data_IF_860558440319
#
_entry.id   IF_860558440319
#
_cell.length_a   1.000
_cell.length_b   1.000
_cell.length_c   1.000
_cell.angle_alpha   90.00
_cell.angle_beta   90.00
_cell.angle_gamma   90.00
#
_symmetry.space_group_name_H-M   'P 1'
#
loop_
_entity.id
_entity.type
_entity.pdbx_description
1 polymer ?
#
# COMPACT_ATOMS: atom_id res chain seq x y z
N UNK A 1 17.61 -19.38 -18.21
CA UNK A 1 16.52 -19.34 -19.35
C UNK A 1 15.49 -19.77 -18.36
N UNK A 2 14.93 -18.54 -17.64
CA UNK A 2 13.96 -18.76 -16.75
C UNK A 2 13.30 -18.06 -17.36
N UNK A 3 11.77 -18.43 -17.43
CA UNK A 3 10.15 -17.48 -17.39
C UNK A 3 10.31 -16.85 -16.62
N UNK A 4 10.63 -15.78 -16.48
CA UNK A 4 9.78 -14.37 -15.60
C UNK A 4 8.18 -14.78 -15.88
N UNK A 5 7.70 -15.34 -14.78
CA UNK A 5 6.27 -15.33 -14.66
C UNK A 5 5.60 -14.27 -14.19
N UNK A 6 5.49 -13.11 -14.28
CA UNK A 6 5.03 -11.94 -14.15
C UNK A 6 3.61 -11.68 -13.52
N UNK A 7 3.03 -12.44 -12.29
CA UNK A 7 1.77 -11.79 -12.17
C UNK A 7 1.02 -10.77 -12.32
N UNK A 8 0.20 -10.50 -13.70
CA UNK A 8 -0.80 -9.78 -13.93
C UNK A 8 -1.56 -9.05 -13.47
N UNK A 9 -1.44 -8.08 -11.98
CA UNK A 9 -2.22 -8.05 -11.54
C UNK A 9 -3.11 -7.20 -12.28
N UNK A 10 -4.58 -7.84 -11.55
CA UNK A 10 -5.60 -7.40 -12.37
C UNK A 10 -5.74 -5.91 -12.09
N UNK A 11 -5.15 -4.91 -12.88
CA UNK A 11 -5.57 -3.26 -12.22
C UNK A 11 -7.56 -3.44 -13.55
N UNK A 12 -7.88 -2.11 -12.77
CA UNK A 12 -9.30 -2.06 -12.81
C UNK A 12 -9.35 -1.63 -14.23
N UNK A 13 -10.52 -2.34 -15.37
CA UNK A 13 -10.05 -1.99 -16.74
C UNK A 13 -10.45 -0.61 -17.08
N UNK A 14 -9.54 0.23 -17.24
CA UNK A 14 -9.59 1.79 -17.42
C UNK A 14 -8.44 2.24 -17.28
N UNK A 15 -7.65 1.68 -16.10
CA UNK A 15 -6.37 2.38 -15.96
C UNK A 15 -5.15 2.53 -16.51
N UNK A 16 -4.23 3.46 -16.57
CA UNK A 16 -3.08 3.67 -18.02
C UNK A 16 -2.33 2.75 -16.17
N UNK A 17 -1.34 2.06 -16.42
CA UNK A 17 -0.27 1.62 -15.66
C UNK A 17 0.93 2.00 -15.99
N UNK A 18 2.27 2.23 -15.14
CA UNK A 18 3.76 2.31 -15.66
C UNK A 18 4.40 1.92 -14.27
N UNK A 19 5.00 0.66 -15.15
CA UNK A 19 5.57 -0.41 -14.35
C UNK A 19 7.14 -0.30 -14.31
N UNK A 20 8.22 0.00 -13.33
CA UNK A 20 9.12 0.29 -13.74
C UNK A 20 10.22 -0.18 -12.67
N UNK A 21 11.32 -0.75 -12.82
CA UNK A 21 12.68 -0.48 -11.68
C UNK A 21 13.57 0.45 -11.53
N UNK A 22 13.44 0.57 -10.40
CA UNK A 22 14.48 2.21 -10.06
C UNK A 22 15.84 1.67 -10.06
N UNK A 23 16.86 2.63 -10.59
CA UNK A 23 17.66 2.51 -10.44
C UNK A 23 19.16 2.00 -9.61
N UNK A 24 18.17 1.75 -8.09
CA UNK A 24 18.55 0.89 -6.53
C UNK A 24 17.97 -0.18 -6.60
N UNK A 25 17.48 -0.43 -7.69
CA UNK A 25 16.16 -2.16 -8.09
C UNK A 25 15.12 -2.10 -7.56
N UNK A 26 14.69 -1.13 -6.93
CA UNK A 26 13.43 -1.45 -6.58
C UNK A 26 12.24 -1.34 -7.69
N UNK A 27 11.69 -2.40 -8.00
CA UNK A 27 10.31 -1.86 -8.51
C UNK A 27 8.90 -1.15 -7.91
N UNK A 28 8.36 -0.59 -9.14
CA UNK A 28 7.48 0.82 -8.46
C UNK A 28 6.84 0.53 -10.01
N UNK A 29 5.47 1.34 -9.23
CA UNK A 29 4.22 1.01 -10.07
C UNK A 29 4.00 2.66 -9.78
N UNK A 30 3.83 3.23 -10.95
CA UNK A 30 2.58 4.70 -11.17
C UNK A 30 1.56 4.70 -11.99
N UNK A 31 1.09 5.52 -11.67
CA UNK A 31 -0.51 5.37 -12.39
C UNK A 31 -0.05 6.87 -14.01
N UNK A 32 -0.23 7.09 -15.39
CA UNK A 32 -0.17 7.61 -16.16
C UNK A 32 -0.97 8.68 -16.08
N UNK A 33 -0.09 9.78 -15.98
CA UNK A 33 -1.03 11.21 -16.04
C UNK A 33 -1.24 11.78 -17.39
N UNK A 34 -0.12 11.65 -18.02
CA UNK A 34 0.04 12.00 -19.65
C UNK A 34 1.03 11.42 -20.14
N UNK A 35 0.95 10.97 -22.18
CA UNK A 35 1.41 10.38 -22.40
C UNK A 35 1.90 10.79 -24.17
N UNK A 36 2.85 11.17 -24.35
CA UNK A 36 3.11 11.32 -25.78
C UNK A 36 4.21 10.52 -26.05
N UNK A 37 4.17 10.56 -27.68
CA UNK A 37 5.46 10.05 -28.39
C UNK A 37 6.70 9.51 -27.59
N UNK A 38 7.10 11.01 -27.40
CA UNK A 38 8.58 11.10 -26.59
C UNK A 38 8.76 10.87 -24.69
N UNK A 39 7.20 11.28 -24.11
CA UNK A 39 7.58 11.72 -22.56
C UNK A 39 6.15 10.91 -22.05
N UNK A 40 6.29 10.85 -20.83
CA UNK A 40 5.44 10.12 -19.74
C UNK A 40 5.77 10.74 -18.62
N UNK A 41 4.42 11.58 -18.88
CA UNK A 41 4.31 11.85 -16.91
C UNK A 41 3.15 11.29 -15.72
N UNK A 42 3.68 10.52 -14.97
CA UNK A 42 2.96 9.74 -14.41
C UNK A 42 3.17 9.81 -13.08
N UNK A 43 2.03 9.87 -11.84
CA UNK A 43 2.22 9.75 -10.02
C UNK A 43 2.53 8.28 -9.91
N UNK A 44 3.57 8.50 -8.59
CA UNK A 44 4.25 7.01 -8.24
C UNK A 44 3.17 6.91 -7.14
N UNK A 45 2.81 5.39 -7.10
CA UNK A 45 1.95 4.95 -6.60
C UNK A 45 2.81 4.90 -5.02
N UNK A 46 3.83 4.72 -5.05
CA UNK A 46 4.92 4.08 -3.85
C UNK A 46 5.78 5.86 -3.50
N UNK A 47 5.10 6.58 -2.67
CA UNK A 47 6.03 7.75 -2.83
C UNK A 47 7.42 7.73 -1.80
N UNK A 48 7.67 6.19 -1.17
CA UNK A 48 9.05 5.73 -0.54
C UNK A 48 9.90 6.12 -1.48
N UNK A 49 9.63 5.38 -2.78
CA UNK A 49 10.34 5.56 -3.91
C UNK A 49 11.30 6.77 -4.52
N UNK A 50 12.24 6.97 -4.63
CA UNK A 50 13.03 8.27 -4.23
C UNK A 50 14.10 8.31 -5.90
N UNK A 51 13.05 9.00 -7.20
CA UNK A 51 13.56 9.05 -8.10
C UNK A 51 14.31 9.96 -7.96
N UNK A 52 15.32 10.09 -9.38
CA UNK A 52 16.57 11.34 -9.06
C UNK A 52 16.65 11.58 -10.93
N UNK A 53 16.26 13.32 -10.69
CA UNK A 53 16.86 13.55 -12.75
C UNK A 53 17.64 13.09 -13.23
N UNK A 54 17.84 12.62 -14.15
CA UNK A 54 18.79 12.06 -15.08
C UNK A 54 18.81 10.83 -14.55
N UNK A 55 18.44 10.03 -13.84
CA UNK A 55 17.78 8.60 -13.53
C UNK A 55 17.60 7.73 -14.96
N UNK A 56 18.38 6.69 -15.26
CA UNK A 56 18.05 5.65 -16.64
C UNK A 56 17.20 4.54 -15.56
N UNK A 57 15.71 4.49 -16.06
CA UNK A 57 15.17 3.41 -15.79
C UNK A 57 14.97 2.26 -16.54
N UNK A 58 15.50 1.22 -16.89
CA UNK A 58 16.60 -0.08 -17.50
C UNK A 58 15.26 -0.39 -18.42
N UNK A 59 13.99 -1.11 -17.40
CA UNK A 59 12.66 -1.69 -17.29
C UNK A 59 11.17 -0.64 -17.21
N UNK A 60 11.07 0.17 -18.12
CA UNK A 60 10.36 0.71 -18.03
C UNK A 60 8.96 0.65 -18.96
N UNK A 61 7.76 0.65 -18.46
CA UNK A 61 6.87 -0.15 -18.87
C UNK A 61 5.72 0.74 -18.83
N UNK A 62 4.60 0.83 -20.18
CA UNK A 62 3.23 1.58 -19.74
C UNK A 62 2.49 0.54 -20.54
N UNK A 63 1.30 0.15 -19.89
CA UNK A 63 0.16 -0.25 -20.02
C UNK A 63 -1.06 0.00 -20.09
N UNK A 64 -2.22 -0.31 -20.78
CA UNK A 64 -3.53 0.43 -21.09
C UNK A 64 -4.35 -0.44 -21.68
N UNK A 65 -5.27 -0.48 -20.72
CA UNK A 65 -6.76 -1.16 -21.32
C UNK A 65 -6.11 -3.04 -21.31
N UNK A 66 -4.82 -3.42 -20.40
CA UNK A 66 -4.66 -4.33 -20.74
C UNK A 66 -2.78 -4.98 -21.93
N UNK A 67 -3.35 -4.09 -22.42
CA UNK A 67 -2.24 -4.31 -23.61
C UNK A 67 -0.85 -3.19 -23.10
N UNK A 68 0.10 -3.55 -23.63
CA UNK A 68 1.47 -2.71 -23.35
C UNK A 68 1.94 -2.31 -24.43
N UNK A 69 1.75 -0.58 -23.99
CA UNK A 69 2.20 0.53 -24.83
C UNK A 69 3.45 0.60 -25.52
N UNK A 70 4.48 0.46 -24.52
CA UNK A 70 6.05 1.11 -24.38
C UNK A 70 6.67 -0.44 -23.55
N UNK A 71 7.89 -0.39 -23.36
CA UNK A 71 8.59 -1.32 -23.20
C UNK A 71 9.87 -1.24 -23.25
N UNK A 72 10.92 -0.59 -22.93
CA UNK A 72 12.03 -0.45 -23.14
C UNK A 72 12.70 0.85 -21.80
N UNK A 73 13.49 1.41 -22.00
CA UNK A 73 14.24 2.51 -21.49
C UNK A 73 13.54 4.00 -21.21
N UNK A 74 13.66 4.37 -20.25
CA UNK A 74 13.01 5.84 -20.03
C UNK A 74 14.03 6.69 -19.25
N UNK A 75 14.50 8.09 -19.95
CA UNK A 75 14.99 8.72 -18.25
C UNK A 75 14.49 10.05 -17.66
N UNK A 76 14.46 9.97 -16.48
CA UNK A 76 13.81 10.72 -15.65
C UNK A 76 14.35 12.21 -15.76
N UNK A 77 13.23 13.18 -16.38
CA UNK A 77 13.52 14.38 -16.66
C UNK A 77 13.18 15.32 -15.64
N UNK A 78 12.28 15.00 -14.50
CA UNK A 78 12.05 16.03 -13.48
C UNK A 78 11.37 15.23 -12.87
N UNK A 79 11.16 15.65 -11.35
CA UNK A 79 10.59 14.91 -10.20
C UNK A 79 9.20 15.75 -9.38
N UNK A 80 8.44 16.03 -9.39
CA UNK A 80 7.83 17.06 -8.44
C UNK A 80 6.95 16.66 -7.44
N UNK A 81 7.12 17.21 -6.30
CA UNK A 81 6.13 16.61 -4.98
C UNK A 81 5.05 17.86 -4.79
N UNK A 82 4.08 17.16 -5.58
CA UNK A 82 3.02 18.35 -5.18
C UNK A 82 1.81 18.27 -3.79
N UNK A 83 3.01 17.97 -2.87
CA UNK A 83 2.14 17.67 -1.57
C UNK A 83 1.43 16.71 -1.05
N UNK A 84 0.69 15.84 -2.27
CA UNK A 84 -0.21 14.94 -2.27
C UNK A 84 0.34 13.80 -3.51
N UNK A 85 1.22 13.93 -4.31
CA UNK A 85 1.53 12.90 -4.69
C UNK A 85 3.12 13.43 -5.56
N UNK A 86 3.58 12.49 -5.84
CA UNK A 86 4.81 12.32 -6.49
C UNK A 86 4.90 12.28 -8.48
N UNK A 87 4.85 13.33 -8.15
CA UNK A 87 4.58 13.61 -10.28
C UNK A 87 6.10 13.11 -11.02
N UNK A 88 6.84 12.22 -11.67
CA UNK A 88 7.70 11.89 -12.30
C UNK A 88 7.17 12.02 -14.07
N UNK A 89 8.28 13.01 -14.84
CA UNK A 89 8.61 13.15 -16.08
C UNK A 89 9.08 12.48 -16.98
N UNK A 90 8.90 11.50 -17.50
CA UNK A 90 10.27 10.58 -18.29
C UNK A 90 10.30 10.98 -19.43
N UNK A 91 11.28 10.91 -20.14
CA UNK A 91 11.76 10.64 -21.61
C UNK A 91 11.81 9.55 -21.85
N UNK A 92 11.26 9.61 -23.12
CA UNK A 92 10.72 8.00 -24.08
C UNK A 92 11.70 7.44 -25.08
N UNK A 93 11.98 6.64 -25.77
CA UNK A 93 13.05 6.69 -26.99
C UNK A 93 11.70 5.94 -27.93
N UNK A 94 11.62 6.27 -29.22
CA UNK A 94 10.73 5.80 -30.07
C UNK A 94 10.79 4.72 -30.32
N UNK A 95 12.25 3.95 -30.41
CA UNK A 95 12.19 2.45 -30.35
C UNK A 95 11.74 1.79 -29.70
N UNK A 96 11.13 1.96 -28.63
CA UNK A 96 10.05 0.51 -27.45
C UNK A 96 9.14 0.97 -27.69
N UNK A 97 8.34 0.86 -28.42
CA UNK A 97 6.84 1.32 -29.14
C UNK A 97 6.77 0.33 -29.43
N UNK A 98 5.77 -0.85 -28.74
CA UNK A 98 5.07 -1.62 -29.78
C UNK A 98 4.14 -0.95 -31.21
N UNK A 99 4.23 -1.44 -32.15
CA UNK A 99 3.69 -1.64 -33.32
C UNK A 99 2.20 -1.33 -33.24
N UNK A 100 1.67 -1.01 -32.22
CA UNK A 100 0.06 0.22 -31.79
C UNK A 100 0.07 0.97 -32.24
N UNK A 101 -0.33 0.68 -33.81
CA UNK A 101 -0.75 1.50 -34.40
C UNK A 101 -1.82 2.69 -33.83
N UNK A 102 -1.54 3.42 -32.77
CA UNK A 102 -2.84 4.34 -32.08
C UNK A 102 -3.48 5.06 -33.00
N UNK A 103 -3.30 5.33 -34.41
CA UNK A 103 -4.30 5.68 -35.71
C UNK A 103 -5.12 4.81 -35.97
N UNK A 104 -4.64 3.70 -35.82
CA UNK A 104 -5.30 2.54 -36.36
C UNK A 104 -6.45 2.34 -35.50
N UNK A 105 -6.74 2.17 -34.08
CA UNK A 105 -7.11 2.38 -32.82
C UNK A 105 -8.05 3.01 -32.85
N UNK A 106 -7.62 4.25 -33.21
CA UNK A 106 -8.42 4.95 -32.86
C UNK A 106 -9.41 5.39 -34.46
N UNK A 107 -8.86 4.88 -35.68
CA UNK A 107 -9.82 4.53 -36.94
C UNK A 107 -10.67 3.93 -36.90
N UNK A 108 -11.00 2.97 -35.69
CA UNK A 108 -12.18 1.60 -36.22
C UNK A 108 -13.42 2.81 -34.78
N UNK A 109 -14.43 3.02 -35.33
CA UNK A 109 -15.47 3.87 -34.46
C UNK A 109 -16.10 2.66 -33.88
N UNK A 110 -16.15 1.61 -34.17
CA UNK A 110 -17.19 0.68 -32.98
C UNK A 110 -16.31 0.57 -31.77
N UNK A 111 -14.96 0.63 -32.22
CA UNK A 111 -14.27 0.21 -30.60
C UNK A 111 -14.24 1.39 -29.69
N UNK A 112 -14.23 2.70 -30.13
CA UNK A 112 -14.25 3.76 -29.09
C UNK A 112 -16.08 3.92 -28.60
N UNK A 113 -16.85 3.21 -29.19
CA UNK A 113 -18.50 3.18 -28.42
C UNK A 113 -18.38 2.20 -27.77
N UNK A 114 -17.77 0.73 -27.87
CA UNK A 114 -16.98 -0.07 -27.01
C UNK A 114 -16.59 0.16 -25.51
N UNK A 115 -15.40 0.99 -25.38
CA UNK A 115 -14.58 1.55 -24.67
C UNK A 115 -15.58 2.60 -23.64
N UNK A 116 -16.33 3.61 -24.77
CA UNK A 116 -17.26 4.01 -24.18
C UNK A 116 -18.20 3.91 -23.27
N UNK A 117 -18.93 2.48 -23.66
CA UNK A 117 -19.64 1.83 -23.25
C UNK A 117 -19.25 1.33 -21.67
N UNK A 118 -18.14 0.43 -22.08
CA UNK A 118 -16.93 -0.05 -20.50
C UNK A 118 -17.22 1.16 -19.82
N UNK A 119 -16.31 2.00 -20.00
CA UNK A 119 -16.50 3.46 -19.05
C UNK A 119 -17.43 3.85 -18.18
N UNK A 120 -18.86 3.72 -19.01
CA UNK A 120 -20.19 3.96 -18.75
C UNK A 120 -20.51 3.03 -17.55
N UNK A 121 -20.34 1.55 -17.96
CA UNK A 121 -20.64 0.92 -16.82
C UNK A 121 -19.69 0.73 -15.39
N UNK A 122 -18.50 1.38 -15.67
CA UNK A 122 -17.32 1.95 -15.03
C UNK A 122 -18.21 3.04 -13.92
N UNK A 123 -18.34 4.02 -14.33
CA UNK A 123 -19.32 5.37 -14.25
C UNK A 123 -20.32 5.12 -13.09
N UNK A 124 -21.52 4.20 -13.80
CA UNK A 124 -21.97 3.40 -12.87
C UNK A 124 -22.06 2.92 -12.02
N UNK A 125 -21.12 2.30 -11.41
CA UNK A 125 -20.83 1.47 -10.11
C UNK A 125 -20.57 2.69 -9.41
N UNK A 126 -19.48 3.91 -9.55
CA UNK A 126 -19.38 5.14 -8.92
C UNK A 126 -20.43 5.40 -8.49
N UNK A 127 -21.66 5.55 -9.36
CA UNK A 127 -22.67 6.35 -9.19
C UNK A 127 -23.77 5.83 -8.13
N UNK A 128 -23.91 4.24 -7.49
CA UNK A 128 -24.48 3.74 -6.98
C UNK A 128 -23.72 3.69 -5.31
N UNK A 129 -22.72 4.22 -5.27
CA UNK A 129 -21.98 4.62 -3.72
C UNK A 129 -22.97 6.03 -3.41
N UNK A 130 -23.38 5.83 -2.05
CA UNK A 130 -23.59 6.62 -1.43
C UNK A 130 -23.17 7.77 -1.34
N UNK A 131 -23.66 9.11 -0.99
CA UNK A 131 -23.49 10.48 -1.27
C UNK A 131 -22.64 10.73 0.43
N UNK A 132 -23.37 10.15 1.31
CA UNK A 132 -22.73 10.19 2.73
C UNK A 132 -21.95 9.57 2.60
N UNK A 133 -21.47 8.08 1.83
CA UNK A 133 -20.17 7.55 2.24
C UNK A 133 -18.72 8.89 1.69
N UNK A 134 -19.14 8.80 0.18
CA UNK A 134 -18.42 9.72 -0.61
C UNK A 134 -18.01 11.01 -0.15
N UNK A 135 -19.36 11.32 1.28
CA UNK A 135 -18.56 12.84 1.60
C UNK A 135 -17.79 12.35 2.94
N UNK A 136 -17.77 11.25 3.73
CA UNK A 136 -16.88 11.30 4.45
C UNK A 136 -15.64 10.97 3.69
N UNK A 137 -15.52 9.58 2.59
CA UNK A 137 -14.49 9.82 2.09
C UNK A 137 -13.31 11.29 1.68
N UNK A 138 -14.54 11.72 0.95
CA UNK A 138 -13.99 13.10 0.87
C UNK A 138 -13.15 14.01 2.16
N UNK A 139 -14.08 14.12 3.01
CA UNK A 139 -13.75 14.85 4.26
C UNK A 139 -12.15 14.27 5.00
N UNK A 140 -12.06 12.66 4.74
CA UNK A 140 -10.78 11.91 5.18
C UNK A 140 -9.60 12.38 4.01
N UNK A 141 -9.97 12.51 2.78
CA UNK A 141 -9.21 12.27 2.14
C UNK A 141 -8.68 14.22 1.96
N UNK A 142 -9.17 15.17 2.55
CA UNK A 142 -8.94 16.46 2.53
C UNK A 142 -8.05 16.63 4.07
N UNK A 143 -8.50 15.99 4.96
CA UNK A 143 -7.67 16.08 6.31
C UNK A 143 -6.15 15.21 6.09
N UNK A 144 -6.45 14.55 5.01
CA UNK A 144 -5.11 13.62 5.02
C UNK A 144 -3.94 14.55 4.51
N UNK A 145 -4.80 15.33 2.99
CA UNK A 145 -4.00 16.13 2.59
C UNK A 145 -3.36 17.11 3.45
N UNK A 146 -4.32 17.65 4.17
CA UNK A 146 -3.85 19.00 5.17
C UNK A 146 -2.80 18.87 6.20
N UNK A 147 -3.09 17.85 6.68
CA UNK A 147 -2.40 16.61 7.58
C UNK A 147 -1.02 16.60 7.08
N UNK A 148 -0.51 16.04 5.85
CA UNK A 148 0.47 15.98 5.13
C UNK A 148 1.62 17.11 5.05
N UNK A 149 0.62 18.22 4.30
CA UNK A 149 1.70 19.16 4.26
C UNK A 149 1.72 19.90 5.23
N UNK A 150 1.12 19.63 6.40
CA UNK A 150 1.63 20.55 7.95
C UNK A 150 2.55 19.45 8.23
N UNK A 151 2.68 18.48 8.15
CA UNK A 151 3.85 17.66 8.56
C UNK A 151 4.96 17.97 8.24
N UNK A 152 5.09 17.95 6.67
CA UNK A 152 5.86 18.24 5.76
C UNK A 152 6.77 19.79 6.56
N UNK A 153 6.03 20.68 6.98
CA UNK A 153 6.66 21.98 6.94
C UNK A 153 7.07 21.39 8.23
N UNK A 154 6.80 20.92 9.29
CA UNK A 154 7.79 20.25 10.61
C UNK A 154 8.60 19.87 10.30
N UNK A 155 8.77 18.94 9.03
CA UNK A 155 9.76 17.91 8.69
C UNK A 155 10.98 18.62 8.07
N UNK A 156 10.74 19.81 7.15
CA UNK A 156 11.67 21.02 6.69
C UNK A 156 12.04 21.66 7.74
N UNK A 157 11.79 21.92 8.93
CA UNK A 157 11.83 22.31 10.08
C UNK A 157 13.17 21.72 11.35
N UNK A 158 12.83 20.52 10.84
CA UNK A 158 13.80 19.40 11.66
C UNK A 158 14.87 19.42 10.64
N UNK A 159 14.87 19.37 9.48
CA UNK A 159 16.16 18.81 8.52
C UNK A 159 16.55 20.14 8.31
N UNK A 160 16.42 21.27 8.53
CA UNK A 160 17.05 22.69 8.92
C UNK A 160 17.67 22.52 10.15
N UNK A 161 17.54 22.40 11.26
CA UNK A 161 18.05 22.14 12.22
C UNK A 161 19.68 22.00 12.32
N UNK A 162 20.74 22.95 13.00
CA UNK A 162 22.14 22.21 12.51
C UNK A 162 22.47 21.00 13.94
N UNK A 163 21.29 21.24 14.46
CA UNK A 163 22.05 19.64 15.70
C UNK A 163 21.61 18.48 14.89
N UNK A 164 22.67 17.61 15.68
CA UNK A 164 22.84 16.61 15.02
C UNK A 164 21.79 15.21 15.69
N UNK A 165 20.95 15.83 15.76
CA UNK A 165 19.66 14.93 16.86
C UNK A 165 18.40 14.60 15.95
N UNK A 166 18.49 14.49 14.30
CA UNK A 166 16.86 14.96 13.67
C UNK A 166 16.20 13.90 13.78
N UNK A 167 17.06 12.48 14.24
CA UNK A 167 16.05 11.69 14.66
C UNK A 167 15.03 11.36 15.58
N UNK A 168 15.88 12.00 16.79
CA UNK A 168 15.43 12.29 18.34
C UNK A 168 14.48 13.34 18.34
N UNK A 169 14.69 14.14 17.88
CA UNK A 169 13.67 15.45 17.39
C UNK A 169 11.97 14.67 16.44
N UNK A 170 11.89 13.87 15.45
CA UNK A 170 11.03 13.25 14.79
C UNK A 170 10.33 12.26 15.80
N UNK A 171 11.21 11.54 16.57
CA UNK A 171 10.99 10.80 17.72
C UNK A 171 9.61 11.40 18.60
N UNK A 172 10.00 12.81 18.50
CA UNK A 172 9.06 13.07 20.28
C UNK A 172 7.94 14.15 19.28
N UNK A 173 8.40 14.28 17.68
CA UNK A 173 7.33 15.48 17.18
C UNK A 173 6.06 14.14 17.51
N UNK A 174 6.52 12.87 16.67
CA UNK A 174 5.88 11.60 16.48
C UNK A 174 4.80 11.21 17.78
N UNK A 175 5.87 11.22 18.78
CA UNK A 175 5.34 10.78 20.09
C UNK A 175 4.36 11.79 20.91
N UNK A 176 4.13 13.01 20.60
CA UNK A 176 3.55 14.01 20.45
C UNK A 176 2.16 13.87 20.17
N UNK A 177 2.35 14.10 18.50
CA UNK A 177 1.24 14.10 17.69
C UNK A 177 0.79 12.68 17.56
N UNK A 178 1.11 11.69 17.26
CA UNK A 178 0.21 10.00 16.97
C UNK A 178 -0.91 9.89 17.58
N UNK A 179 -1.14 10.52 18.71
CA UNK A 179 -2.54 10.18 20.13
C UNK A 179 -3.40 11.21 19.47
N UNK A 180 -3.26 12.69 19.28
CA UNK A 180 -4.45 13.32 18.73
C UNK A 180 -4.47 13.09 17.15
N UNK A 181 -3.66 13.02 16.37
CA UNK A 181 -3.95 12.59 14.81
C UNK A 181 -4.50 11.37 14.99
N UNK A 182 -4.24 9.95 15.65
CA UNK A 182 -4.97 8.68 15.62
C UNK A 182 -6.55 8.86 16.08
N UNK A 183 -6.89 9.81 16.95
CA UNK A 183 -7.96 10.39 17.11
C UNK A 183 -9.18 11.09 16.36
N UNK A 184 -8.47 11.74 15.20
CA UNK A 184 -8.94 12.68 14.31
C UNK A 184 -9.21 11.69 13.57
N UNK A 185 -8.61 10.62 12.97
CA UNK A 185 -9.00 9.61 12.01
C UNK A 185 -10.26 8.65 12.38
N UNK A 186 -9.73 8.47 13.60
CA UNK A 186 -11.14 6.96 14.44
C UNK A 186 -12.29 7.78 14.26
N UNK A 187 -12.29 8.97 14.31
CA UNK A 187 -13.94 9.82 14.43
C UNK A 187 -13.89 9.75 13.08
N UNK A 188 -13.33 9.43 11.95
CA UNK A 188 -13.39 9.69 10.08
C UNK A 188 -13.84 8.06 9.90
N UNK A 189 -13.15 7.08 10.60
CA UNK A 189 -13.63 5.76 10.63
C UNK A 189 -14.71 5.05 11.16
N UNK A 190 -15.16 6.12 12.36
CA UNK A 190 -16.36 4.97 13.27
C UNK A 190 -17.29 5.38 12.30
N UNK A 191 -17.39 7.32 11.71
CA UNK A 191 -18.61 7.63 11.00
C UNK A 191 -18.71 6.53 9.29
N UNK A 192 -17.79 6.30 9.17
CA UNK A 192 -17.84 4.73 8.16
C UNK A 192 -17.51 3.77 8.10
N UNK A 193 -17.67 3.69 9.66
CA UNK A 193 -18.22 1.74 9.84
C UNK A 193 -19.08 2.06 10.07
N UNK A 194 -20.36 3.05 10.95
CA UNK A 194 -21.47 3.47 10.88
C UNK A 194 -22.70 3.48 9.39
N UNK A 195 -21.78 3.60 8.49
CA UNK A 195 -22.76 3.90 7.21
C UNK A 195 -22.02 2.55 6.36
N UNK A 196 -20.99 2.20 6.75
CA UNK A 196 -21.16 1.01 5.95
C UNK A 196 -22.13 -0.52 6.63
N UNK A 197 -22.01 -0.39 8.28
CA UNK A 197 -23.27 -1.16 8.95
C UNK A 197 -24.67 -1.27 8.37
N UNK A 198 -24.88 -0.40 7.32
CA UNK A 198 -26.40 0.34 6.92
C UNK A 198 -26.27 -0.08 5.44
N UNK A 199 -25.07 -0.60 5.15
CA UNK A 199 -25.12 -0.70 3.66
C UNK A 199 -25.87 -2.14 3.18
N UNK A 200 -26.60 -2.17 2.05
CA UNK A 200 -27.27 -3.00 1.41
C UNK A 200 -26.01 -4.60 1.03
N UNK A 201 -25.87 -5.45 0.98
CA UNK A 201 -25.51 -6.51 0.87
C UNK A 201 -24.78 -6.40 -0.79
N UNK A 202 -25.86 -5.55 -1.91
CA UNK A 202 -25.83 -5.56 -3.00
C UNK A 202 -24.35 -4.43 -3.15
N UNK A 203 -25.30 -4.03 -2.32
CA UNK A 203 -23.83 -2.33 -3.21
C UNK A 203 -22.76 -2.52 -2.53
N UNK A 204 -22.05 -3.13 -1.42
CA UNK A 204 -20.89 -2.95 -0.56
C UNK A 204 -19.63 -3.18 -1.90
N UNK A 205 -19.93 -4.19 -2.94
CA UNK A 205 -18.72 -4.10 -3.67
C UNK A 205 -18.71 -2.76 -4.37
N UNK A 206 -19.23 -2.15 -4.14
CA UNK A 206 -18.84 -0.58 -5.45
C UNK A 206 -18.80 0.48 -4.07
N UNK A 207 -19.20 0.38 -2.91
CA UNK A 207 -18.51 1.33 -1.84
C UNK A 207 -16.78 0.28 -1.52
N UNK A 208 -16.91 -0.81 -1.50
CA UNK A 208 -15.46 -1.04 -1.38
C UNK A 208 -14.27 -0.47 -2.30
N UNK A 209 -14.55 -0.92 -3.90
CA UNK A 209 -13.99 -0.32 -5.09
C UNK A 209 -13.68 1.36 -4.71
N UNK A 210 -15.01 1.59 -4.42
CA UNK A 210 -14.62 3.02 -3.93
C UNK A 210 -13.63 3.81 -2.89
N UNK A 211 -13.56 3.04 -1.66
CA UNK A 211 -12.96 3.00 -0.90
C UNK A 211 -11.36 3.08 -1.33
N UNK A 212 -11.06 1.95 -1.70
CA UNK A 212 -9.63 1.29 -2.24
C UNK A 212 -9.53 2.63 -3.40
N UNK A 213 -9.98 2.95 -3.95
CA UNK A 213 -9.53 4.00 -5.15
C UNK A 213 -9.27 5.08 -4.33
N UNK A 214 -10.04 5.45 -3.46
CA UNK A 214 -9.92 7.15 -2.35
C UNK A 214 -8.76 7.16 -1.56
N UNK A 215 -8.67 5.95 -0.97
CA UNK A 215 -7.84 5.78 0.35
C UNK A 215 -6.31 4.46 0.28
N UNK A 216 -6.28 4.17 -1.26
CA UNK A 216 -5.01 3.66 -1.00
C UNK A 216 -4.10 4.53 -1.42
N UNK A 217 -3.75 5.54 -1.98
CA UNK A 217 -2.74 6.27 -2.11
C UNK A 217 -1.67 6.96 -0.97
N UNK A 218 -2.96 7.18 0.49
CA UNK A 218 -3.20 7.79 1.34
C UNK A 218 -2.33 6.44 2.38
N UNK A 219 -2.96 5.50 2.57
CA UNK A 219 -2.63 4.69 2.90
C UNK A 219 -1.26 3.71 2.63
N UNK A 220 -0.85 3.45 1.36
CA UNK A 220 0.35 2.77 0.92
C UNK A 220 1.82 3.37 1.06
N UNK A 221 1.38 4.88 1.99
CA UNK A 221 2.72 5.45 2.16
C UNK A 221 2.89 5.18 3.84
N UNK A 222 2.20 4.64 4.44
CA UNK A 222 2.67 3.59 5.34
C UNK A 222 3.55 1.97 5.11
N UNK A 223 4.83 1.51 5.54
CA UNK A 223 5.29 1.11 4.84
C UNK A 223 4.43 -0.44 5.55
N UNK A 224 3.96 -0.67 6.74
CA UNK A 224 3.47 -1.38 7.26
C UNK A 224 2.22 -1.90 6.05
N UNK A 225 1.29 -1.21 5.82
CA UNK A 225 0.37 -1.31 4.89
C UNK A 225 0.57 -1.38 3.47
N UNK A 226 1.65 -0.73 2.53
CA UNK A 226 2.11 -1.23 1.56
C UNK A 226 2.89 -2.40 1.79
N UNK A 227 3.15 -3.19 2.51
CA UNK A 227 4.11 -4.96 2.52
C UNK A 227 2.32 -5.67 2.69
N UNK A 228 2.01 -5.22 3.22
CA UNK A 228 0.40 -5.54 3.57
C UNK A 228 -0.75 -6.12 2.38
N UNK A 229 -0.33 -4.77 1.32
CA UNK A 229 -1.26 -4.91 -0.03
C UNK A 229 -0.08 -5.68 -0.96
N UNK A 230 0.94 -5.49 -1.12
CA UNK A 230 1.89 -6.24 -2.30
C UNK A 230 1.98 -7.65 -2.28
N UNK A 231 1.90 -8.12 -0.30
CA UNK A 231 2.56 -9.15 0.19
C UNK A 231 3.91 -10.30 -0.80
N UNK A 232 4.84 -9.84 -0.55
CA UNK A 232 6.50 -9.19 -1.89
C UNK A 232 6.79 -11.07 -1.50
N UNK A 233 6.18 -11.74 -0.76
CA UNK A 233 6.93 -13.23 -0.43
C UNK A 233 5.53 -13.70 -1.26
N UNK A 234 4.47 -13.56 -1.93
CA UNK A 234 3.38 -14.03 -2.23
C UNK A 234 2.38 -14.51 -1.61
N UNK A 235 2.08 -14.74 -0.13
CA UNK A 235 2.01 -15.85 0.85
C UNK A 235 1.14 -14.55 1.65
N UNK A 236 0.36 -15.07 2.26
CA UNK A 236 -0.82 -14.12 3.52
C UNK A 236 0.38 -14.29 4.44
N UNK A 237 0.57 -15.30 4.38
CA UNK A 237 1.61 -15.05 5.97
C UNK A 237 3.07 -14.67 6.27
N UNK A 238 3.04 -13.78 5.51
CA UNK A 238 4.59 -13.02 5.47
C UNK A 238 5.02 -12.65 7.20
N UNK A 239 6.45 -13.26 7.04
CA UNK A 239 6.61 -12.97 8.67
C UNK A 239 7.15 -11.65 9.23
N UNK A 240 7.28 -11.09 8.39
CA UNK A 240 7.88 -9.57 8.33
C UNK A 240 6.60 -8.40 8.48
N UNK A 241 5.69 -9.07 8.32
CA UNK A 241 3.97 -8.52 8.69
C UNK A 241 3.90 -8.12 10.41
N UNK A 242 4.34 -9.95 10.88
CA UNK A 242 4.12 -9.69 11.94
C UNK A 242 5.64 -9.32 13.04
N UNK A 243 6.47 -8.99 12.31
CA UNK A 243 7.99 -8.52 12.77
C UNK A 243 7.78 -6.83 12.86
N UNK A 244 6.89 -6.01 12.37
CA UNK A 244 6.28 -5.18 11.80
C UNK A 244 5.46 -4.79 13.01
N UNK A 245 4.78 -5.81 13.30
CA UNK A 245 3.62 -5.70 14.45
C UNK A 245 4.23 -5.45 15.65
N UNK A 246 5.79 -6.16 15.75
CA UNK A 246 5.92 -6.14 17.30
C UNK A 246 7.38 -5.14 17.44
N UNK A 247 7.92 -4.86 16.17
CA UNK A 247 8.68 -3.48 16.46
C UNK A 247 7.76 -2.51 16.71
N UNK A 248 8.94 -1.05 17.37
CA UNK A 248 8.74 0.17 17.16
C UNK A 248 7.46 1.03 16.11
N UNK A 249 6.60 1.82 16.35
CA UNK A 249 5.72 1.56 14.94
C UNK A 249 5.88 2.94 14.21
N UNK A 250 7.20 3.46 14.32
CA UNK A 250 7.87 4.59 14.01
C UNK A 250 8.14 4.72 12.68
N UNK A 251 7.70 3.72 11.87
CA UNK A 251 8.47 3.77 10.52
C UNK A 251 7.92 3.66 9.11
N UNK A 252 8.61 4.98 8.43
CA UNK A 252 8.46 5.36 7.30
C UNK A 252 9.38 6.46 6.52
N UNK A 253 8.71 7.04 5.83
CA UNK A 253 9.60 8.54 4.36
C UNK A 253 9.68 9.36 5.04
N UNK A 254 8.55 9.68 5.65
CA UNK A 254 7.86 10.85 6.24
C UNK A 254 7.01 11.12 7.81
N UNK A 255 7.01 12.00 8.04
CA UNK A 255 6.39 11.98 9.10
C UNK A 255 4.86 11.64 9.00
N UNK A 256 4.32 11.73 8.06
CA UNK A 256 3.12 11.63 7.67
C UNK A 256 3.10 9.98 7.53
N UNK A 257 4.07 9.31 6.77
CA UNK A 257 4.01 7.96 6.26
C UNK A 257 4.06 7.21 8.12
N UNK A 258 5.15 8.05 8.92
CA UNK A 258 5.27 7.50 10.29
C UNK A 258 4.04 7.81 10.99
N UNK A 259 3.44 9.19 11.24
CA UNK A 259 2.13 8.66 11.92
C UNK A 259 0.75 7.69 11.49
N UNK A 260 0.60 7.48 9.88
CA UNK A 260 0.20 6.56 9.51
C UNK A 260 0.66 5.07 10.02
N UNK A 261 1.50 4.49 10.04
CA UNK A 261 1.83 3.38 10.30
C UNK A 261 1.42 2.99 11.25
N UNK A 262 1.86 4.65 12.77
CA UNK A 262 1.35 4.35 14.20
C UNK A 262 -0.26 3.90 14.31
N UNK A 263 -0.81 4.87 13.07
CA UNK A 263 -2.21 4.42 13.77
C UNK A 263 -2.70 3.03 12.51
N UNK A 264 -2.00 2.74 11.90
CA UNK A 264 -2.16 1.25 11.38
C UNK A 264 -1.94 0.28 12.09
N UNK A 265 -1.13 0.32 13.05
CA UNK A 265 -0.41 -0.64 14.29
C UNK A 265 -0.97 -0.45 15.39
N UNK A 266 -1.33 0.32 15.83
CA UNK A 266 -2.53 0.80 16.79
C UNK A 266 -4.17 0.23 16.78
N UNK A 267 -4.00 -0.59 15.48
CA UNK A 267 -5.65 -0.36 15.30
C UNK A 267 -5.83 -2.14 15.96
N UNK A 268 -6.93 -2.73 16.59
CA UNK A 268 -7.59 -3.99 16.17
C UNK A 268 -7.05 -5.14 16.68
N UNK A 269 -6.62 -5.71 15.01
CA UNK A 269 -6.04 -6.28 15.08
C UNK A 269 -4.49 -6.55 14.69
N UNK A 270 -3.90 -5.65 14.70
CA UNK A 270 -2.44 -5.65 15.09
C UNK A 270 -2.12 -5.77 16.65
N UNK A 271 -3.16 -5.44 17.17
CA UNK A 271 -2.90 -5.60 18.76
C UNK A 271 -3.33 -7.17 19.34
N UNK A 272 -4.15 -7.30 18.30
CA UNK A 272 -4.96 -8.82 18.60
C UNK A 272 -3.04 -9.66 18.55
N UNK A 273 -2.63 -9.49 17.23
CA UNK A 273 -1.16 -10.37 16.91
C UNK A 273 -0.14 -10.12 18.25
N UNK A 274 0.03 -9.22 18.43
CA UNK A 274 0.94 -8.64 19.59
C UNK A 274 0.49 -9.74 21.10
N UNK A 275 -0.68 -9.14 21.25
CA UNK A 275 -1.29 -10.22 22.18
C UNK A 275 -0.99 -11.81 22.40
N UNK A 276 -1.30 -12.00 21.24
CA UNK A 276 -0.90 -13.53 21.06
C UNK A 276 0.10 -14.26 20.61
N UNK A 277 1.35 -13.31 20.23
CA UNK A 277 2.62 -13.33 20.76
C UNK A 277 3.28 -13.47 22.04
N UNK A 278 2.61 -12.81 22.75
CA UNK A 278 3.18 -12.37 24.26
C UNK A 278 2.49 -13.75 24.50
N UNK A 279 1.09 -14.07 24.68
CA UNK A 279 0.24 -15.15 25.31
C UNK A 279 1.02 -16.46 25.01
N UNK A 280 1.79 -16.49 23.58
CA UNK A 280 2.49 -18.00 23.49
C UNK A 280 3.69 -18.03 23.77
N UNK A 281 4.16 -16.72 23.83
CA UNK A 281 5.75 -16.71 24.53
C UNK A 281 5.22 -17.33 26.09
N UNK A 282 4.70 -16.65 26.79
CA UNK A 282 4.56 -16.95 28.51
C UNK A 282 4.13 -18.84 28.51
N UNK A 283 3.26 -18.86 27.37
CA UNK A 283 2.56 -20.14 27.60
C UNK A 283 3.84 -21.72 27.47
N UNK A 284 4.72 -21.37 26.53
CA UNK A 284 6.05 -21.54 26.18
C UNK A 284 6.92 -21.73 27.01
N UNK A 285 7.06 -20.56 27.91
CA UNK A 285 8.15 -20.51 28.62
C UNK A 285 7.72 -21.25 29.99
N UNK A 286 6.30 -21.26 30.27
CA UNK A 286 5.74 -21.81 31.70
C UNK A 286 5.55 -23.27 31.18
N UNK A 287 5.48 -23.93 29.99
CA UNK A 287 5.12 -25.32 29.89
C UNK A 287 7.27 -25.91 29.76
N UNK A 288 7.95 -25.12 29.56
CA UNK A 288 9.05 -25.40 29.21
C UNK A 288 9.71 -25.48 30.91
N UNK A 289 9.46 -24.41 31.87
CA UNK A 289 9.74 -24.47 32.78
C UNK A 289 8.94 -26.01 33.56
N UNK A 290 7.98 -26.63 33.50
CA UNK A 290 7.42 -27.52 34.29
C UNK A 290 7.78 -28.71 33.57
N UNK A 291 8.43 -28.58 32.31
CA UNK A 291 9.24 -29.91 31.68
C UNK A 291 10.17 -30.17 32.41
N UNK A 292 11.43 -28.88 32.74
CA UNK A 292 12.18 -28.88 32.98
C UNK A 292 12.23 -29.23 34.92
N UNK A 293 11.66 -29.22 35.22
CA UNK A 293 10.89 -29.58 36.63
C UNK A 293 10.81 -30.92 36.45
N UNK A 294 10.42 -31.51 35.37
CA UNK A 294 9.57 -33.17 35.62
C UNK A 294 10.94 -34.31 35.20
N UNK A 295 12.25 -33.27 34.91
CA UNK A 295 13.62 -33.98 34.47
C UNK A 295 13.22 -34.14 32.97
N UNK A 296 12.26 -33.95 31.98
CA UNK A 296 12.36 -34.20 31.03
C UNK A 296 12.64 -33.52 29.78
N UNK A 297 14.17 -33.02 30.34
CA UNK A 297 14.90 -32.09 29.12
C UNK A 297 14.78 -32.75 27.52
N UNK A 298 15.26 -33.73 27.51
CA UNK A 298 15.61 -34.41 26.13
C UNK A 298 14.51 -34.11 25.28
N UNK A 299 12.80 -34.18 25.77
CA UNK A 299 11.70 -34.41 24.89
C UNK A 299 11.37 -32.95 24.77
N UNK A 300 11.71 -32.25 25.57
CA UNK A 300 10.90 -30.75 25.02
C UNK A 300 12.09 -30.05 23.56
N UNK A 301 13.65 -30.99 23.62
CA UNK A 301 14.42 -30.35 22.77
C UNK A 301 14.18 -31.05 21.26
N UNK A 302 13.92 -32.07 21.53
CA UNK A 302 12.99 -32.83 19.73
C UNK A 302 11.44 -32.51 19.22
N UNK A 303 11.03 -32.00 20.49
CA UNK A 303 9.41 -31.39 20.25
C UNK A 303 9.75 -29.78 19.49
N UNK A 304 10.70 -29.15 20.47
CA UNK A 304 10.96 -27.61 20.07
C UNK A 304 11.99 -27.99 18.20
N UNK A 305 12.32 -28.50 17.54
CA UNK A 305 12.72 -28.92 16.41
C UNK A 305 11.39 -29.30 15.67
N UNK A 306 10.47 -30.14 15.88
CA UNK A 306 9.31 -30.52 15.24
C UNK A 306 8.36 -29.50 15.01
N UNK A 307 7.73 -29.03 16.58
CA UNK A 307 7.35 -27.54 16.79
C UNK A 307 7.69 -26.07 16.13
N UNK A 308 8.71 -26.00 15.24
CA UNK A 308 9.32 -25.32 14.56
C UNK A 308 8.89 -25.25 13.10
N UNK A 309 9.09 -26.54 12.97
CA UNK A 309 8.23 -27.26 11.31
C UNK A 309 6.83 -26.66 11.23
N UNK A 310 6.60 -27.69 11.94
CA UNK A 310 4.71 -27.33 12.44
C UNK A 310 4.09 -26.02 12.97
N UNK A 311 4.98 -25.26 13.39
CA UNK A 311 4.58 -23.85 14.12
C UNK A 311 4.99 -23.36 12.73
N UNK A 312 5.10 -23.24 11.76
CA UNK A 312 5.68 -21.96 10.86
C UNK A 312 4.51 -22.36 9.84
N UNK A 313 3.67 -23.61 9.71
CA UNK A 313 2.55 -24.08 8.61
C UNK A 313 1.22 -23.33 9.73
N UNK A 314 1.25 -23.75 10.85
CA UNK A 314 0.20 -23.28 12.15
C UNK A 314 0.09 -21.68 12.17
N UNK A 315 1.17 -20.75 11.95
CA UNK A 315 1.33 -20.02 12.24
C UNK A 315 0.87 -19.12 10.59
N UNK A 316 1.09 -19.73 9.22
CA UNK A 316 0.95 -18.99 8.42
C UNK A 316 -0.59 -19.64 8.22
N UNK A 317 -1.23 -20.32 8.76
CA UNK A 317 -3.03 -20.27 8.93
C UNK A 317 -4.08 -19.55 9.49
N UNK A 318 -2.86 -19.35 10.43
CA UNK A 318 -3.18 -17.99 11.54
C UNK A 318 -3.56 -16.97 11.32
N UNK A 319 -2.01 -16.45 10.70
CA UNK A 319 -2.31 -15.20 10.17
C UNK A 319 -3.25 -14.88 8.72
N UNK A 320 -3.49 -16.07 8.10
CA UNK A 320 -4.69 -15.50 6.99
C UNK A 320 -6.10 -15.28 7.57
N UNK A 321 -6.07 -15.90 9.03
CA UNK A 321 -7.55 -15.53 9.50
C UNK A 321 -7.40 -14.19 10.18
N UNK A 322 -6.40 -13.30 11.23
CA UNK A 322 -5.99 -12.79 11.60
C UNK A 322 -6.30 -10.96 10.73
N UNK A 323 -5.66 -11.16 9.08
CA UNK A 323 -5.92 -10.74 8.06
C UNK A 323 -7.06 -10.55 7.64
N UNK A 324 -8.12 -11.45 7.64
CA UNK A 324 -9.20 -11.23 7.68
C UNK A 324 -9.96 -10.27 8.69
N UNK A 325 -9.42 -10.24 9.66
CA UNK A 325 -10.10 -9.39 11.04
C UNK A 325 -9.54 -7.91 10.94
N UNK A 326 -8.61 -7.46 10.15
CA UNK A 326 -8.63 -6.23 9.50
C UNK A 326 -10.12 -5.03 10.37
N UNK A 327 -9.75 -3.74 10.27
CA UNK A 327 -10.93 -3.03 10.48
C UNK A 327 -11.96 -3.04 8.87
N UNK A 328 -13.10 -3.03 8.84
CA UNK A 328 -13.85 -2.90 7.98
C UNK A 328 -13.03 -2.09 6.62
N UNK A 329 -12.43 -1.30 7.25
CA UNK A 329 -11.72 -0.15 6.16
C UNK A 329 -10.59 -1.07 5.54
N UNK A 330 -9.24 -1.69 6.33
CA UNK A 330 -8.63 -2.21 5.93
C UNK A 330 -8.83 -3.77 5.29
N UNK A 331 -9.60 -4.83 5.76
CA UNK A 331 -10.26 -5.72 4.82
C UNK A 331 -10.87 -5.05 3.96
N UNK A 332 -11.47 -4.15 2.92
CA UNK A 332 -11.76 -4.25 2.34
C UNK A 332 -10.63 -3.51 1.15
N UNK A 333 -9.69 -3.07 1.44
CA UNK A 333 -7.98 -3.35 1.01
C UNK A 333 -7.71 -4.17 0.25
N UNK A 334 -8.30 -5.49 0.83
CA UNK A 334 -7.65 -6.95 0.64
C UNK A 334 -8.61 -7.78 -0.27
N UNK A 335 -9.69 -7.23 -0.59
CA UNK A 335 -10.61 -7.80 -1.60
C UNK A 335 -9.87 -8.96 -2.99
N UNK A 336 -10.62 -9.97 -2.69
CA UNK A 336 -10.03 -10.94 -3.60
C UNK A 336 -10.21 -10.33 -5.21
#
# INVERSE_FOLDING_TARGET
>A
MDAYNGSVVKGDAGSSLVLSRSGEGADFEGRLVRLTRNQAVFELCNPSIVLRTSEVLPEFSIASGGRKLYSGRAVVRGVVHTGVAVVCDVTLSSEYWSDVDLGTALSRPPHLRDEYRAFLKGWERTARVLPEFKLVMGDLQSFFSELRLWLEQIELGIRSSPSSGSDELERKVIDELAGPVVRSIDVFVDRFEELAERLDPEVVPFHQSYLRRSLHPWLLSSPFAYRAYHKPLGYAGDYEIVDMMLRPPYEGSTLFAKVLNVWLLGQAPATAHRNRVDYLSRTLMQENLRLQRQGQRHHAEAERQRGHEDGAQAHAHGLQRGVEQLPALLLQLHGK
#
